data_IF_772130609438
#
_entry.id   IF_772130609438
#
_cell.length_a   1.000
_cell.length_b   1.000
_cell.length_c   1.000
_cell.angle_alpha   90.00
_cell.angle_beta   90.00
_cell.angle_gamma   90.00
#
_symmetry.space_group_name_H-M   'P 1'
#
loop_
_entity.id
_entity.type
_entity.pdbx_description
1 polymer ?
#
# COMPACT_ATOMS: atom_id res chain seq x y z
N UNK A 1 -6.97 8.54 -32.90
CA UNK A 1 -7.61 9.76 -31.31
C UNK A 1 -8.66 9.38 -30.72
N UNK A 2 -10.17 9.40 -31.71
CA UNK A 2 -11.14 8.64 -30.89
C UNK A 2 -11.14 7.40 -30.40
N UNK A 3 -10.28 6.54 -30.56
CA UNK A 3 -10.12 5.02 -30.20
C UNK A 3 -9.27 4.77 -28.78
N UNK A 4 -8.35 5.62 -28.68
CA UNK A 4 -7.73 5.62 -27.56
C UNK A 4 -8.42 5.96 -26.59
N UNK A 5 -9.25 7.20 -26.91
CA UNK A 5 -9.99 8.04 -25.47
C UNK A 5 -11.21 7.35 -24.95
N UNK A 6 -11.88 6.24 -26.21
CA UNK A 6 -12.63 5.20 -25.72
C UNK A 6 -12.23 4.18 -24.95
N UNK A 7 -11.18 3.65 -25.21
CA UNK A 7 -10.46 2.55 -24.61
C UNK A 7 -10.38 2.97 -23.50
N UNK A 8 -9.79 4.38 -23.26
CA UNK A 8 -9.54 5.15 -21.74
C UNK A 8 -10.52 5.26 -20.88
N UNK A 9 -11.59 5.63 -21.68
CA UNK A 9 -13.05 5.62 -20.89
C UNK A 9 -13.58 4.54 -20.45
N UNK A 10 -13.84 3.74 -21.42
CA UNK A 10 -14.09 1.87 -20.83
C UNK A 10 -12.71 1.35 -20.06
N UNK A 11 -11.89 1.93 -19.61
CA UNK A 11 -11.29 1.39 -18.91
C UNK A 11 -11.46 2.00 -17.03
N UNK A 12 -11.87 3.17 -17.28
CA UNK A 12 -12.43 3.98 -16.28
C UNK A 12 -13.61 3.63 -15.72
N UNK A 13 -14.47 3.43 -16.51
CA UNK A 13 -15.84 2.88 -15.70
C UNK A 13 -15.92 1.76 -15.73
N UNK A 14 -15.05 0.18 -16.04
CA UNK A 14 -14.97 -0.76 -15.64
C UNK A 14 -14.18 -0.73 -14.64
N UNK A 15 -13.69 0.00 -13.79
CA UNK A 15 -12.87 -0.09 -12.57
C UNK A 15 -13.44 0.54 -11.66
N UNK A 16 -14.75 1.01 -12.13
CA UNK A 16 -15.47 1.58 -10.75
C UNK A 16 -16.06 0.54 -9.57
N UNK A 17 -16.70 -0.67 -10.10
CA UNK A 17 -16.76 -1.75 -9.33
C UNK A 17 -15.62 -2.55 -8.56
N UNK A 18 -14.62 -2.11 -8.79
CA UNK A 18 -13.30 -2.30 -7.46
C UNK A 18 -13.69 -0.86 -6.62
N UNK A 19 -13.87 0.11 -6.88
CA UNK A 19 -14.06 1.41 -5.85
C UNK A 19 -15.10 1.46 -4.98
N UNK A 20 -15.98 1.03 -5.59
CA UNK A 20 -17.32 0.91 -4.50
C UNK A 20 -17.16 0.09 -3.18
N UNK A 21 -16.59 -1.25 -3.17
CA UNK A 21 -16.02 -1.32 -1.91
C UNK A 21 -15.49 -0.78 -0.75
N UNK A 22 -14.92 0.40 -1.23
CA UNK A 22 -13.73 1.36 -0.56
C UNK A 22 -14.96 2.46 0.22
N UNK A 23 -16.03 2.74 -0.62
CA UNK A 23 -16.77 3.95 0.55
C UNK A 23 -17.67 3.24 1.53
N UNK A 24 -18.07 1.55 1.78
CA UNK A 24 -18.41 0.75 2.11
C UNK A 24 -17.64 1.14 3.99
N UNK A 25 -16.15 1.33 3.70
CA UNK A 25 -15.47 1.15 5.38
C UNK A 25 -15.89 2.69 6.16
N UNK A 26 -15.41 2.43 6.80
CA UNK A 26 -15.95 4.00 8.43
C UNK A 26 -14.61 4.91 7.52
N UNK A 27 -15.10 5.64 8.28
CA UNK A 27 -14.12 7.27 8.07
C UNK A 27 -12.92 7.53 8.30
N UNK A 28 -12.61 6.58 9.68
CA UNK A 28 -11.33 6.23 10.27
C UNK A 28 -10.39 5.46 9.01
N UNK A 29 -10.87 4.31 8.45
CA UNK A 29 -10.25 2.99 8.11
C UNK A 29 -9.99 4.11 6.46
N UNK A 30 -10.53 4.50 5.90
CA UNK A 30 -10.76 5.28 4.75
C UNK A 30 -9.59 6.15 5.03
N UNK A 31 -9.34 7.21 6.21
CA UNK A 31 -8.67 7.90 6.02
C UNK A 31 -7.05 7.42 6.10
N UNK A 32 -6.98 6.11 6.87
CA UNK A 32 -5.91 5.61 6.77
C UNK A 32 -5.62 4.91 5.24
N UNK A 33 -6.23 4.62 4.57
CA UNK A 33 -6.42 4.20 2.90
C UNK A 33 -5.86 5.29 1.99
N UNK A 34 -6.76 6.29 2.15
CA UNK A 34 -6.59 7.74 1.11
C UNK A 34 -5.23 7.97 0.79
N UNK A 35 -4.46 8.04 2.12
CA UNK A 35 -3.02 8.78 2.16
C UNK A 35 -2.09 8.02 0.86
N UNK A 36 -1.94 8.81 -0.11
CA UNK A 36 -1.05 8.40 -1.12
C UNK A 36 0.42 8.81 -0.57
N UNK A 37 0.62 9.42 0.36
CA UNK A 37 1.93 10.12 0.94
C UNK A 37 3.14 8.93 0.91
N UNK A 38 2.81 7.79 1.62
CA UNK A 38 3.20 6.09 2.19
C UNK A 38 3.24 5.64 0.43
N UNK A 39 2.93 5.43 -0.21
CA UNK A 39 2.93 4.60 -1.99
C UNK A 39 4.11 5.91 -2.59
N UNK A 40 3.85 7.13 -2.47
CA UNK A 40 4.15 8.06 -2.69
C UNK A 40 5.62 8.37 -2.50
N UNK A 41 5.89 8.22 -1.17
CA UNK A 41 7.60 8.16 -0.87
C UNK A 41 7.97 6.97 -0.86
N UNK A 42 7.28 6.04 -1.28
CA UNK A 42 8.01 5.06 -1.89
C UNK A 42 8.80 4.40 -2.82
N UNK A 43 7.68 5.25 -3.38
CA UNK A 43 7.76 5.11 -5.34
C UNK A 43 9.20 5.81 -5.46
N UNK A 44 9.41 7.18 -4.89
CA UNK A 44 10.33 8.30 -4.82
C UNK A 44 11.89 7.57 -4.37
N UNK A 45 11.60 7.16 -3.47
CA UNK A 45 12.51 6.36 -3.10
C UNK A 45 13.44 5.47 -3.91
N UNK A 46 12.47 4.54 -4.42
CA UNK A 46 12.24 3.68 -5.03
C UNK A 46 13.42 3.64 -6.59
N UNK A 47 12.80 5.17 -6.96
CA UNK A 47 13.11 5.40 -8.23
C UNK A 47 14.27 5.90 -8.03
N UNK A 48 14.64 6.59 -6.80
CA UNK A 48 16.35 7.02 -6.98
C UNK A 48 17.06 6.00 -6.54
N UNK A 49 16.68 4.55 -6.20
CA UNK A 49 17.68 3.36 -6.42
C UNK A 49 18.16 2.90 -7.62
N UNK A 50 17.02 2.87 -8.58
CA UNK A 50 17.04 2.49 -9.83
C UNK A 50 17.62 2.96 -10.57
N UNK A 51 17.41 4.74 -10.60
CA UNK A 51 18.05 5.63 -11.16
C UNK A 51 19.64 5.59 -11.92
N UNK A 52 20.18 5.00 -11.05
CA UNK A 52 21.93 4.59 -11.28
C UNK A 52 22.02 3.53 -11.86
N UNK A 53 20.87 2.32 -12.46
CA UNK A 53 21.06 1.26 -12.64
C UNK A 53 20.07 1.17 -14.29
N UNK A 54 20.39 1.31 -15.25
CA UNK A 54 19.90 1.27 -16.54
C UNK A 54 19.48 0.27 -17.54
N UNK A 55 20.64 -1.11 -16.64
CA UNK A 55 20.35 -2.21 -17.46
C UNK A 55 20.72 -3.12 -16.37
N UNK A 56 19.67 -4.05 -16.02
CA UNK A 56 20.30 -5.20 -15.09
C UNK A 56 20.79 -6.52 -16.15
N UNK A 57 21.57 -7.46 -15.45
CA UNK A 57 22.46 -8.38 -16.05
C UNK A 57 21.73 -9.76 -15.72
N UNK A 58 20.51 -9.80 -15.11
CA UNK A 58 19.33 -10.55 -15.10
C UNK A 58 18.06 -10.40 -14.13
N UNK A 59 17.20 -11.26 -14.04
CA UNK A 59 15.52 -10.69 -13.61
C UNK A 59 15.97 -10.77 -12.31
N UNK A 60 16.91 -11.84 -11.53
CA UNK A 60 16.71 -12.34 -9.95
C UNK A 60 17.92 -10.82 -9.87
N UNK A 61 18.81 -10.18 -10.46
CA UNK A 61 19.43 -9.46 -10.28
C UNK A 61 18.93 -7.61 -9.83
N UNK A 62 17.95 -8.15 -10.72
CA UNK A 62 17.00 -6.82 -10.66
C UNK A 62 15.77 -6.72 -9.41
N UNK A 63 15.17 -8.13 -8.50
CA UNK A 63 14.62 -8.53 -7.77
C UNK A 63 15.37 -8.18 -6.43
N UNK A 64 16.95 -8.54 -6.63
CA UNK A 64 17.80 -8.77 -5.36
C UNK A 64 17.76 -7.33 -4.94
N UNK A 65 17.71 -6.42 -6.01
CA UNK A 65 18.00 -5.11 -5.99
C UNK A 65 17.05 -3.81 -5.47
N UNK A 66 15.77 -4.75 -5.93
CA UNK A 66 14.97 -3.90 -5.22
C UNK A 66 14.49 -4.35 -3.89
N UNK A 67 14.72 -5.62 -3.68
CA UNK A 67 14.86 -6.51 -2.04
C UNK A 67 15.80 -5.54 -1.27
N UNK A 68 16.90 -4.98 -1.84
CA UNK A 68 17.99 -4.43 -0.97
C UNK A 68 17.53 -3.37 -0.74
N UNK A 69 16.83 -2.43 -1.78
CA UNK A 69 16.28 -1.16 -1.32
C UNK A 69 14.85 -0.80 -0.75
N UNK A 70 14.15 -2.49 -0.66
CA UNK A 70 13.32 -2.33 0.12
C UNK A 70 13.96 -2.92 1.76
N UNK A 71 15.16 -3.37 2.48
CA UNK A 71 15.47 -3.29 3.56
C UNK A 71 15.59 -2.11 3.80
N UNK A 72 16.41 -0.93 3.07
CA UNK A 72 17.19 -0.04 3.53
C UNK A 72 15.92 1.02 3.51
N UNK A 73 15.06 1.46 3.18
CA UNK A 73 13.74 2.16 2.69
C UNK A 73 13.09 1.67 4.50
N UNK A 74 12.65 0.23 4.87
CA UNK A 74 12.00 -0.19 5.86
C UNK A 74 12.91 0.51 7.00
N UNK A 75 14.34 0.11 7.08
CA UNK A 75 14.81 0.76 8.38
C UNK A 75 14.90 2.40 8.45
N UNK A 76 14.64 3.09 7.41
CA UNK A 76 14.30 4.56 7.69
C UNK A 76 12.35 5.08 8.47
N UNK A 77 11.96 4.04 7.63
CA UNK A 77 10.15 3.77 7.97
C UNK A 77 10.00 4.28 9.42
N UNK A 78 10.34 4.55 10.42
CA UNK A 78 10.70 4.50 11.90
C UNK A 78 9.21 4.94 12.53
N UNK A 79 8.78 6.44 11.85
CA UNK A 79 7.64 7.25 12.27
C UNK A 79 6.06 6.18 12.33
N UNK A 80 5.29 6.80 13.29
CA UNK A 80 4.09 5.91 13.40
C UNK A 80 3.26 6.64 12.26
N UNK A 81 2.15 5.30 11.57
CA UNK A 81 1.34 5.96 10.53
C UNK A 81 0.78 7.20 11.29
N UNK A 82 0.23 8.39 10.85
CA UNK A 82 -1.28 9.46 11.22
C UNK A 82 -2.57 8.20 11.52
N UNK A 83 -3.24 8.64 12.59
CA UNK A 83 -4.62 8.17 13.02
C UNK A 83 -4.84 6.87 13.46
N UNK A 84 -3.47 6.04 13.01
CA UNK A 84 -3.58 4.55 13.49
C UNK A 84 -4.31 3.60 13.95
N UNK A 85 -4.04 4.58 15.68
CA UNK A 85 -4.71 3.59 16.80
C UNK A 85 -6.56 3.83 16.46
N UNK A 86 -7.29 5.06 16.39
CA UNK A 86 -8.69 4.95 15.72
C UNK A 86 -9.02 4.09 14.82
N UNK A 87 -8.12 4.11 13.56
CA UNK A 87 -8.76 3.30 12.26
C UNK A 87 -8.07 1.90 13.37
N UNK A 88 -7.38 0.78 13.84
CA UNK A 88 -7.10 -0.27 14.45
C UNK A 88 -8.37 -0.92 15.23
N UNK A 89 -8.47 0.17 16.17
CA UNK A 89 -9.91 0.04 17.26
C UNK A 89 -11.16 -0.46 15.92
N UNK A 90 -11.56 0.72 14.72
CA UNK A 90 -12.58 -0.13 14.00
C UNK A 90 -12.01 -1.02 13.16
N UNK A 91 -11.07 -1.09 12.80
CA UNK A 91 -10.87 -2.43 12.32
C UNK A 91 -10.74 -3.83 13.33
N UNK A 92 -10.93 -4.02 14.53
CA UNK A 92 -10.88 -4.76 15.43
C UNK A 92 -12.64 -5.38 15.52
N UNK A 93 -13.02 -4.02 15.25
CA UNK A 93 -14.89 -4.16 15.49
C UNK A 93 -15.22 -4.98 14.03
N UNK A 94 -14.86 -4.65 13.28
CA UNK A 94 -15.22 -4.95 12.05
C UNK A 94 -15.05 -6.32 11.35
N UNK A 95 -13.49 -6.85 11.98
CA UNK A 95 -13.02 -7.64 11.43
C UNK A 95 -12.17 -8.32 12.63
N UNK A 96 -12.93 -8.28 13.95
CA UNK A 96 -12.11 -9.19 14.99
C UNK A 96 -11.50 -10.69 15.26
N UNK A 97 -12.34 -11.25 13.91
CA UNK A 97 -12.44 -12.74 13.87
C UNK A 97 -11.17 -13.00 13.36
N UNK A 98 -10.51 -11.71 12.41
CA UNK A 98 -9.19 -11.93 11.38
C UNK A 98 -7.77 -11.57 12.32
N UNK A 99 -8.42 -10.60 13.19
CA UNK A 99 -7.64 -9.66 13.95
C UNK A 99 -6.96 -10.15 15.40
N UNK A 100 -7.90 -10.89 15.61
CA UNK A 100 -7.50 -11.56 17.37
C UNK A 100 -6.13 -11.72 17.43
N UNK A 101 -5.78 -12.41 16.40
CA UNK A 101 -4.56 -13.25 16.42
C UNK A 101 -3.31 -11.72 16.14
N UNK A 102 -3.34 -11.10 16.33
CA UNK A 102 -2.36 -9.84 15.74
C UNK A 102 -2.10 -9.19 16.72
N UNK A 103 -3.37 -9.06 17.59
CA UNK A 103 -2.58 -8.10 18.55
C UNK A 103 -1.61 -7.50 19.47
N UNK A 104 -0.14 -8.60 18.41
CA UNK A 104 0.81 -7.73 19.45
C UNK A 104 1.62 -6.52 18.17
N UNK A 105 0.51 -6.22 17.53
CA UNK A 105 1.21 -4.89 16.88
C UNK A 105 1.37 -3.29 17.15
N UNK A 106 1.09 -3.65 19.06
CA UNK A 106 1.54 -2.27 19.51
C UNK A 106 3.05 -1.74 19.29
N UNK A 107 4.07 -2.94 19.05
CA UNK A 107 5.89 -2.92 19.39
C UNK A 107 6.44 -2.86 18.11
N UNK A 108 5.80 -2.33 16.93
CA UNK A 108 6.51 -2.20 15.71
C UNK A 108 5.97 -2.09 14.36
N UNK A 109 6.54 -0.20 14.47
CA UNK A 109 6.36 0.78 13.18
C UNK A 109 6.37 0.43 11.81
N UNK A 110 7.46 -0.86 11.77
CA UNK A 110 7.95 -1.29 10.66
C UNK A 110 7.44 -2.82 10.46
N UNK A 111 6.57 -3.79 11.31
CA UNK A 111 5.23 -4.73 10.70
C UNK A 111 4.19 -4.06 10.37
N UNK A 112 3.70 -3.00 10.91
CA UNK A 112 2.44 -2.34 10.25
C UNK A 112 2.17 -1.64 9.15
N UNK A 113 2.82 -1.41 8.76
CA UNK A 113 3.22 -0.53 7.44
C UNK A 113 3.36 -1.58 6.77
N UNK A 114 3.79 -3.07 6.73
CA UNK A 114 3.67 -4.45 5.68
C UNK A 114 1.95 -4.75 5.82
N UNK A 115 1.42 -4.62 6.63
CA UNK A 115 -0.32 -4.47 7.06
C UNK A 115 -0.88 -3.28 6.44
N UNK A 116 -0.46 -2.32 6.38
CA UNK A 116 -0.89 -1.24 5.19
C UNK A 116 -0.73 -1.54 4.21
N UNK A 117 0.19 -1.70 3.33
CA UNK A 117 0.41 -2.60 2.03
C UNK A 117 -0.45 -3.43 1.39
N UNK A 118 -0.57 -4.68 2.39
CA UNK A 118 -1.16 -5.72 2.50
C UNK A 118 -2.36 -5.62 2.51
N UNK A 119 -3.27 -4.17 3.41
CA UNK A 119 -4.34 -3.89 3.39
C UNK A 119 -5.10 -3.18 1.95
N UNK A 120 -3.74 -2.50 1.51
CA UNK A 120 -4.38 -1.56 0.26
C UNK A 120 -4.26 -2.57 -0.89
N UNK A 121 -3.11 -3.60 -0.79
CA UNK A 121 -3.11 -4.10 -1.94
C UNK A 121 -4.22 -5.53 -2.30
N UNK A 122 -4.55 -5.69 -1.20
CA UNK A 122 -5.61 -6.60 -0.88
C UNK A 122 -7.37 -6.50 -1.18
N UNK A 123 -7.23 -4.85 -0.53
CA UNK A 123 -8.28 -3.76 -0.84
C UNK A 123 -8.51 -3.73 -2.03
N UNK A 124 -7.84 -3.72 -3.17
CA UNK A 124 -7.61 -3.15 -4.97
C UNK A 124 -7.15 -4.20 -5.50
N UNK A 125 -7.30 -5.54 -5.08
CA UNK A 125 -6.48 -6.58 -6.29
C UNK A 125 -7.97 -7.72 -5.34
N UNK A 126 -8.73 -7.95 -4.26
CA UNK A 126 -9.75 -8.68 -4.07
C UNK A 126 -11.40 -8.37 -4.17
#
# INVERSE_FOLDING_TARGET
MLHGALHNFIYRLTSWENVIPFFGYPTEIRKVIYTTNAIESLNMTLRKFIKNKRIFPSDEAAFKQIYLAMQIIAKKWTMPIRDWKPALARFTIEFGDRIGTIANLHKCSCRLKKVYIYVIYKSFYA
#
